data_IF_084677514208
#
_entry.id   IF_084677514208
#
_cell.length_a   1.000
_cell.length_b   1.000
_cell.length_c   1.000
_cell.angle_alpha   90.00
_cell.angle_beta   90.00
_cell.angle_gamma   90.00
#
_symmetry.space_group_name_H-M   'P 1'
#
loop_
_entity.id
_entity.type
_entity.pdbx_description
1 polymer ?
#
# COMPACT_ATOMS: atom_id res chain seq x y z
N UNK A 1 48.93 1.57 17.07
CA UNK A 1 48.12 1.68 16.51
C UNK A 1 46.59 1.38 16.21
N UNK A 2 45.83 1.22 17.31
CA UNK A 2 45.33 0.30 17.33
C UNK A 2 43.57 0.21 16.22
N UNK A 3 43.41 -0.63 15.14
CA UNK A 3 42.25 -0.22 14.77
C UNK A 3 40.80 -0.54 15.55
N UNK A 4 39.86 0.11 15.36
CA UNK A 4 38.71 -0.35 16.41
C UNK A 4 37.76 -0.61 14.60
N UNK A 5 37.85 -2.07 14.93
CA UNK A 5 36.89 -2.34 13.96
C UNK A 5 35.44 -2.05 14.78
N UNK A 6 34.82 -1.04 13.95
CA UNK A 6 33.54 -0.88 14.15
C UNK A 6 32.36 -1.79 13.43
N UNK A 7 32.04 -2.39 14.42
CA UNK A 7 31.70 -3.88 14.08
C UNK A 7 29.97 -3.61 14.46
N UNK A 8 29.36 -2.58 13.49
CA UNK A 8 28.28 -1.74 13.30
C UNK A 8 27.15 -3.30 12.41
N UNK A 9 26.82 -4.13 13.05
CA UNK A 9 26.60 -5.49 12.51
C UNK A 9 25.36 -5.18 13.21
N UNK A 10 24.00 -5.21 11.96
CA UNK A 10 22.70 -5.86 12.22
C UNK A 10 21.93 -6.89 12.01
N UNK A 11 21.26 -7.72 12.43
CA UNK A 11 20.47 -8.77 12.59
C UNK A 11 19.14 -8.41 11.95
N UNK A 12 18.40 -8.83 11.27
CA UNK A 12 17.00 -8.94 10.76
C UNK A 12 16.54 -10.35 11.11
N UNK A 13 15.63 -10.58 11.29
CA UNK A 13 14.89 -11.84 11.49
C UNK A 13 13.17 -11.56 10.83
N UNK A 14 13.06 -12.68 9.80
CA UNK A 14 11.72 -13.10 9.47
C UNK A 14 10.44 -13.17 10.45
N UNK A 15 9.56 -12.66 10.11
CA UNK A 15 8.71 -12.26 11.29
C UNK A 15 7.49 -13.48 11.18
N UNK A 16 8.30 -14.32 10.16
CA UNK A 16 6.90 -15.37 9.43
C UNK A 16 7.82 -16.83 9.90
N UNK A 17 9.29 -16.67 9.82
CA UNK A 17 9.51 -18.38 9.72
C UNK A 17 10.74 -18.10 10.80
N UNK A 18 11.15 -17.14 11.28
CA UNK A 18 12.32 -17.16 11.81
C UNK A 18 13.86 -17.09 11.15
N UNK A 19 13.90 -17.21 10.09
CA UNK A 19 14.92 -16.88 9.38
C UNK A 19 16.17 -15.51 9.72
N UNK A 20 17.21 -15.65 9.41
CA UNK A 20 18.38 -14.67 9.92
C UNK A 20 19.16 -14.27 8.79
N UNK A 21 19.36 -13.36 8.78
CA UNK A 21 20.40 -12.17 7.91
C UNK A 21 20.85 -11.38 8.69
N UNK A 22 22.27 -11.69 8.87
CA UNK A 22 23.44 -10.62 9.34
C UNK A 22 24.37 -9.92 8.62
N UNK A 23 24.25 -8.72 7.89
CA UNK A 23 25.45 -7.61 7.67
C UNK A 23 25.78 -6.43 7.97
N UNK A 24 26.79 -5.44 7.38
CA UNK A 24 26.84 -3.98 7.89
C UNK A 24 25.65 -3.37 7.71
N UNK A 25 25.13 -2.75 9.10
CA UNK A 25 24.37 -1.48 9.00
C UNK A 25 25.40 -0.43 8.56
N UNK A 26 24.18 1.10 8.36
CA UNK A 26 25.39 1.69 7.82
C UNK A 26 26.20 2.88 9.27
N UNK A 27 27.25 3.15 9.04
CA UNK A 27 27.53 4.07 10.00
C UNK A 27 27.37 5.19 10.70
N UNK A 28 26.82 5.19 11.75
CA UNK A 28 26.61 6.55 12.78
C UNK A 28 25.15 7.00 12.52
N UNK A 29 24.21 6.29 13.06
CA UNK A 29 22.62 6.35 13.07
C UNK A 29 21.97 5.21 13.26
N UNK A 30 22.04 4.05 13.17
CA UNK A 30 21.83 2.70 13.48
C UNK A 30 20.21 2.38 13.14
N UNK A 31 19.55 3.01 12.53
CA UNK A 31 17.87 2.62 12.18
C UNK A 31 17.79 2.23 10.08
N UNK A 32 18.50 2.53 9.37
CA UNK A 32 18.00 1.99 8.21
C UNK A 32 18.95 0.91 8.10
N UNK A 33 18.04 -0.21 7.29
CA UNK A 33 18.52 -1.80 6.82
C UNK A 33 18.38 -1.80 5.40
N UNK A 34 17.95 -0.91 4.80
CA UNK A 34 17.71 -0.86 2.91
C UNK A 34 18.75 -1.90 2.48
N UNK A 35 19.86 -1.68 2.49
CA UNK A 35 20.71 -2.47 1.61
C UNK A 35 21.02 -3.87 1.97
N UNK A 36 20.53 -4.14 3.55
CA UNK A 36 21.23 -5.84 3.80
C UNK A 36 19.71 -6.30 3.77
N UNK A 37 18.12 -6.04 3.10
CA UNK A 37 17.08 -6.08 2.84
C UNK A 37 17.08 -6.13 1.31
N UNK A 38 17.86 -5.28 0.32
CA UNK A 38 18.18 -5.36 -0.68
C UNK A 38 19.39 -6.31 -1.35
N UNK A 39 20.27 -6.75 -0.40
CA UNK A 39 21.48 -7.68 -0.94
C UNK A 39 20.91 -8.87 -0.73
N UNK A 40 19.99 -9.63 0.48
CA UNK A 40 19.30 -9.95 0.33
C UNK A 40 17.92 -11.42 0.06
N UNK A 41 17.43 -10.11 -0.91
CA UNK A 41 16.21 -10.07 -1.39
C UNK A 41 15.14 -10.53 -0.46
N UNK A 42 15.39 -9.74 1.03
CA UNK A 42 13.93 -9.71 2.08
C UNK A 42 13.19 -7.87 1.87
N UNK A 43 12.24 -8.67 2.35
CA UNK A 43 11.02 -7.22 2.78
C UNK A 43 10.92 -6.71 3.57
N UNK A 44 10.38 -5.71 3.79
CA UNK A 44 9.42 -5.17 4.87
C UNK A 44 10.23 -3.91 5.04
N UNK A 45 10.20 -3.22 6.25
CA UNK A 45 10.58 -2.18 6.65
C UNK A 45 11.97 -1.68 6.31
N UNK A 46 12.03 0.00 6.03
CA UNK A 46 13.52 -0.17 6.20
C UNK A 46 14.34 0.13 7.13
N UNK A 47 13.81 -0.13 7.96
CA UNK A 47 14.15 0.42 9.76
C UNK A 47 14.30 -1.25 10.24
N UNK A 48 15.39 -1.11 11.57
CA UNK A 48 15.98 -2.41 11.75
C UNK A 48 14.66 -3.37 13.15
N UNK A 49 14.21 -1.91 12.98
CA UNK A 49 12.80 -2.28 14.65
C UNK A 49 11.52 -3.00 13.98
N UNK A 50 11.54 -2.53 12.70
CA UNK A 50 10.22 -2.46 11.93
C UNK A 50 10.42 -4.30 11.54
N UNK A 51 9.44 -4.59 10.89
CA UNK A 51 8.42 -6.02 10.33
C UNK A 51 9.52 -6.42 8.86
N UNK A 52 10.43 -7.65 8.98
CA UNK A 52 11.05 -8.29 8.13
C UNK A 52 10.53 -9.51 7.55
N UNK A 53 10.51 -10.14 6.39
CA UNK A 53 10.28 -10.48 5.33
C UNK A 53 11.45 -11.52 4.92
N UNK A 54 11.99 -12.48 4.59
CA UNK A 54 13.62 -13.60 3.94
C UNK A 54 12.25 -13.76 2.59
N UNK A 55 13.42 -13.76 1.88
CA UNK A 55 13.18 -13.86 0.42
C UNK A 55 12.21 -15.10 0.15
N UNK A 56 12.85 -16.12 0.81
CA UNK A 56 11.41 -17.39 1.03
C UNK A 56 10.16 -17.00 1.70
N UNK A 57 10.06 -16.92 2.66
CA UNK A 57 8.77 -16.46 3.03
C UNK A 57 8.17 -15.08 2.11
N UNK A 58 8.92 -14.04 1.64
CA UNK A 58 8.16 -12.86 0.66
C UNK A 58 7.99 -13.78 -0.58
N UNK A 59 8.12 -14.81 -1.17
CA UNK A 59 7.67 -16.30 -2.02
C UNK A 59 6.41 -16.58 -2.12
N UNK A 60 6.43 -17.23 -0.21
CA UNK A 60 5.44 -17.71 0.01
C UNK A 60 4.06 -17.18 0.08
N UNK A 61 4.30 -15.50 0.47
CA UNK A 61 2.74 -14.69 0.99
C UNK A 61 2.72 -15.02 1.98
N UNK A 62 1.53 -14.39 2.85
CA UNK A 62 1.67 -14.26 4.13
C UNK A 62 1.07 -15.84 4.88
N UNK A 63 1.69 -15.91 6.03
CA UNK A 63 1.11 -16.71 6.86
C UNK A 63 -0.69 -17.25 7.08
N UNK A 64 -0.83 -18.42 7.21
CA UNK A 64 -1.88 -19.11 7.16
C UNK A 64 -2.97 -18.00 8.50
N UNK A 65 -2.63 -17.91 9.37
CA UNK A 65 -3.25 -16.66 10.11
C UNK A 65 -4.33 -15.67 9.37
N UNK A 66 -4.10 -15.02 8.62
CA UNK A 66 -5.50 -15.39 8.18
C UNK A 66 -6.39 -13.73 7.83
N UNK A 67 -6.03 -12.70 7.62
CA UNK A 67 -6.58 -11.75 7.09
C UNK A 67 -6.19 -12.17 4.96
N UNK A 68 -7.09 -12.40 3.90
CA UNK A 68 -6.55 -12.60 2.59
C UNK A 68 -6.50 -11.21 2.50
N UNK A 69 -5.94 -10.34 2.15
CA UNK A 69 -5.41 -9.01 1.56
C UNK A 69 -6.40 -8.87 0.50
N UNK A 70 -6.11 -7.96 -0.02
CA UNK A 70 -7.24 -7.38 -1.75
C UNK A 70 -8.97 -6.68 -1.29
N UNK A 71 -9.48 -7.11 -1.75
CA UNK A 71 -10.78 -6.85 -2.09
C UNK A 71 -11.92 -6.94 -1.45
N UNK A 72 -12.36 -6.56 -0.57
CA UNK A 72 -13.06 -7.07 0.38
C UNK A 72 -14.57 -6.53 0.59
N UNK A 73 -15.00 -5.99 -0.66
CA UNK A 73 -16.31 -5.21 -1.09
C UNK A 73 -16.47 -4.35 -2.17
N UNK A 74 -17.34 -4.22 -2.92
CA UNK A 74 -17.94 -3.08 -3.68
C UNK A 74 -19.17 -3.07 -3.32
N UNK A 75 -19.87 -1.59 -3.24
CA UNK A 75 -21.39 -0.94 -2.68
C UNK A 75 -21.19 0.20 -3.89
N UNK A 76 -22.09 0.07 -4.78
CA UNK A 76 -23.03 1.50 -5.46
C UNK A 76 -24.07 1.90 -4.38
N UNK A 77 -23.23 3.31 -4.43
CA UNK A 77 -24.00 4.07 -3.43
C UNK A 77 -24.30 5.36 -4.17
N UNK A 78 -25.32 5.63 -5.17
CA UNK A 78 -26.12 6.97 -6.10
C UNK A 78 -25.09 6.97 -6.66
N UNK A 79 -24.89 7.02 -7.90
CA UNK A 79 -23.80 7.28 -8.71
C UNK A 79 -22.08 7.21 -8.28
N UNK A 80 -21.75 6.98 -6.62
CA UNK A 80 -20.41 6.46 -6.60
C UNK A 80 -20.44 5.04 -6.40
N UNK A 81 -19.53 4.54 -6.89
CA UNK A 81 -19.07 3.09 -6.77
C UNK A 81 -17.84 3.43 -5.29
N UNK A 82 -18.14 2.41 -4.09
CA UNK A 82 -16.46 2.55 -3.59
C UNK A 82 -15.96 0.60 -3.15
N UNK A 83 -15.10 0.89 -3.39
CA UNK A 83 -13.88 -0.55 -3.49
C UNK A 83 -13.28 -0.34 -2.24
N UNK A 84 -13.74 -1.26 -1.34
CA UNK A 84 -13.07 -1.68 0.13
C UNK A 84 -12.03 -2.71 -0.13
N UNK A 85 -10.74 -2.11 0.71
CA UNK A 85 -9.51 -3.04 0.47
C UNK A 85 -8.77 -3.57 2.00
N UNK A 86 -8.49 -4.26 2.18
CA UNK A 86 -7.92 -4.69 3.36
C UNK A 86 -7.03 -5.85 3.54
N UNK A 87 -6.36 -5.40 4.83
CA UNK A 87 -4.73 -6.23 4.56
C UNK A 87 -3.75 -5.91 3.31
N UNK A 88 -2.50 -7.05 3.15
CA UNK A 88 -1.69 -6.35 2.01
C UNK A 88 -2.34 -6.61 0.31
N UNK A 89 -2.22 -5.72 -0.18
CA UNK A 89 -1.96 -5.64 -1.26
C UNK A 89 -0.70 -5.17 -2.39
N UNK A 90 -0.56 -6.80 -2.84
CA UNK A 90 0.32 -7.01 -3.52
C UNK A 90 -0.03 -7.45 -4.90
N UNK A 91 1.36 -8.56 -6.06
CA UNK A 91 0.77 -9.37 -7.09
C UNK A 91 -0.19 -10.31 -7.19
N UNK A 92 0.05 -10.36 -5.89
CA UNK A 92 -1.19 -11.74 -5.97
C UNK A 92 -2.85 -11.39 -5.92
N UNK A 93 -2.77 -10.23 -4.96
CA UNK A 93 -4.57 -9.21 -5.24
C UNK A 93 -4.57 -8.34 -6.28
N UNK A 94 -3.23 -8.69 -7.28
CA UNK A 94 -3.33 -7.46 -8.45
C UNK A 94 -4.58 -7.73 -9.55
N UNK A 95 -5.14 -8.73 -9.88
CA UNK A 95 -5.42 -9.15 -10.96
C UNK A 95 -7.15 -9.25 -10.48
N UNK A 96 -7.15 -9.56 -9.20
CA UNK A 96 -8.55 -9.28 -8.09
C UNK A 96 -9.11 -7.57 -8.32
N UNK A 97 -7.71 -7.45 -7.92
CA UNK A 97 -7.96 -5.49 -7.86
C UNK A 97 -8.38 -4.62 -8.89
N UNK A 98 -7.53 -5.06 -10.37
CA UNK A 98 -8.01 -4.98 -11.14
C UNK A 98 -9.21 -5.07 -11.66
N UNK A 99 -9.83 -5.91 -11.51
CA UNK A 99 -10.84 -6.47 -12.26
C UNK A 99 -12.34 -5.49 -11.54
N UNK A 100 -11.99 -5.01 -9.94
CA UNK A 100 -12.66 -4.14 -9.01
C UNK A 100 -12.93 -3.29 -9.66
N UNK A 101 -11.74 -2.48 -9.96
CA UNK A 101 -11.91 -1.18 -10.08
C UNK A 101 -12.02 -0.87 -11.63
N UNK A 102 -11.94 -1.83 -12.38
CA UNK A 102 -12.92 -2.23 -14.22
C UNK A 102 -14.06 -1.73 -13.63
N UNK A 103 -14.62 -2.45 -13.34
CA UNK A 103 -15.73 -2.45 -12.92
C UNK A 103 -16.45 -1.22 -12.47
N UNK A 104 -15.91 -0.67 -11.04
CA UNK A 104 -16.16 0.21 -10.53
C UNK A 104 -16.14 1.62 -11.45
N UNK A 105 -15.25 1.63 -12.88
CA UNK A 105 -14.89 2.61 -13.44
C UNK A 105 -16.16 2.22 -14.81
N UNK A 106 -16.05 1.48 -14.49
CA UNK A 106 -17.96 0.79 -15.91
C UNK A 106 -19.07 1.16 -15.35
N UNK A 107 -19.08 1.84 -14.10
CA UNK A 107 -20.54 1.69 -14.06
C UNK A 107 -20.59 3.51 -14.11
N UNK A 108 -19.73 4.13 -14.53
CA UNK A 108 -19.33 5.52 -14.96
C UNK A 108 -19.99 6.86 -14.28
N UNK A 109 -20.05 6.21 -12.96
CA UNK A 109 -19.83 7.59 -11.90
C UNK A 109 -18.89 7.50 -11.04
N UNK A 110 -19.05 8.15 -10.28
CA UNK A 110 -17.44 8.54 -9.31
C UNK A 110 -16.87 7.18 -8.37
N UNK A 111 -15.59 7.02 -8.24
CA UNK A 111 -15.04 5.70 -7.33
C UNK A 111 -14.61 6.68 -6.34
N UNK A 112 -14.77 5.89 -4.88
CA UNK A 112 -14.46 5.70 -4.03
C UNK A 112 -12.74 4.31 -3.63
N UNK A 113 -11.91 4.75 -3.38
CA UNK A 113 -11.53 3.37 -2.78
C UNK A 113 -10.82 3.70 -1.30
N UNK A 114 -11.39 2.46 -0.92
CA UNK A 114 -11.15 3.03 0.60
C UNK A 114 -9.76 1.89 1.18
N UNK A 115 -8.59 2.15 1.38
CA UNK A 115 -7.67 1.70 2.13
C UNK A 115 -7.69 1.73 3.59
N UNK A 116 -9.14 2.10 4.37
CA UNK A 116 -8.94 2.24 5.66
C UNK A 116 -8.18 1.11 6.46
N UNK A 117 -8.62 -0.29 6.09
CA UNK A 117 -8.33 -1.51 6.69
C UNK A 117 -6.76 -2.25 5.86
N UNK A 118 -5.92 -1.10 4.82
CA UNK A 118 -4.88 -2.02 4.60
C UNK A 118 -3.22 -1.14 5.33
N UNK A 119 -2.69 -2.34 4.98
CA UNK A 119 -1.48 -2.51 5.78
C UNK A 119 -0.45 -2.30 4.94
N UNK A 120 -0.56 -2.43 3.67
CA UNK A 120 0.29 -2.59 2.95
C UNK A 120 -0.18 -2.71 1.11
N UNK A 121 0.63 -1.76 0.58
CA UNK A 121 0.18 -1.58 -0.82
C UNK A 121 2.12 -1.32 -1.72
N UNK A 122 1.57 -2.36 -2.57
CA UNK A 122 2.75 -2.15 -3.56
C UNK A 122 2.81 -1.27 -4.77
N UNK A 123 3.74 -1.21 -5.63
CA UNK A 123 4.07 -0.57 -7.11
C UNK A 123 3.35 -0.84 -7.88
N UNK A 124 2.29 -2.06 -7.95
CA UNK A 124 1.41 -2.63 -8.88
C UNK A 124 0.29 -2.44 -8.67
N UNK A 125 -0.20 -2.32 -7.53
CA UNK A 125 -1.43 -1.72 -6.51
C UNK A 125 -1.83 0.07 -7.04
N UNK A 126 -0.22 0.73 -6.81
CA UNK A 126 -0.62 2.00 -6.94
C UNK A 126 -0.55 2.54 -8.48
N UNK A 127 0.07 1.80 -9.31
CA UNK A 127 -0.22 1.77 -10.93
C UNK A 127 -2.00 1.33 -11.66
N UNK A 128 -2.78 0.71 -10.68
CA UNK A 128 -4.10 0.18 -11.29
C UNK A 128 -4.49 1.23 -10.41
N UNK A 129 -4.31 2.38 -9.22
CA UNK A 129 -5.53 3.38 -8.79
C UNK A 129 -5.25 4.30 -9.84
N UNK A 130 -3.61 4.55 -10.73
CA UNK A 130 -3.73 5.32 -11.62
C UNK A 130 -4.58 5.27 -12.84
N UNK A 131 -4.45 4.36 -12.87
CA UNK A 131 -5.11 3.70 -14.31
C UNK A 131 -6.41 4.14 -14.07
N UNK A 132 -7.16 3.68 -12.99
CA UNK A 132 -8.81 4.18 -12.19
C UNK A 132 -8.81 5.41 -12.25
N UNK A 133 -7.68 5.88 -12.03
CA UNK A 133 -8.34 7.62 -12.38
C UNK A 133 -8.04 8.38 -13.47
N UNK A 134 -7.42 7.90 -14.00
CA UNK A 134 -7.52 8.54 -15.60
C UNK A 134 -9.02 8.11 -16.55
N UNK A 135 -9.03 6.60 -16.09
CA UNK A 135 -10.80 6.29 -16.43
C UNK A 135 -11.96 6.99 -16.14
N UNK A 136 -11.71 7.54 -15.13
CA UNK A 136 -13.24 7.64 -13.98
C UNK A 136 -12.77 9.35 -14.61
N UNK A 137 -11.78 10.04 -15.15
CA UNK A 137 -11.92 11.28 -15.16
C UNK A 137 -12.13 11.57 -16.89
N UNK A 138 -11.67 10.65 -17.99
CA UNK A 138 -12.37 10.75 -19.28
C UNK A 138 -13.59 10.96 -19.11
N UNK A 139 -14.35 10.46 -17.94
CA UNK A 139 -15.94 10.47 -18.00
C UNK A 139 -16.64 11.34 -16.99
N UNK A 140 -15.84 12.36 -17.02
CA UNK A 140 -15.71 14.15 -16.01
C UNK A 140 -15.79 13.31 -15.04
N UNK A 141 -16.03 12.10 -14.21
CA UNK A 141 -16.42 11.82 -12.68
C UNK A 141 -14.93 11.77 -11.85
N UNK A 142 -15.13 11.69 -10.75
CA UNK A 142 -13.88 12.12 -9.72
C UNK A 142 -13.97 10.71 -8.87
N UNK A 143 -12.57 10.14 -8.84
CA UNK A 143 -12.13 9.03 -7.90
C UNK A 143 -11.13 9.93 -6.94
N UNK A 144 -11.68 9.53 -5.65
CA UNK A 144 -10.86 9.47 -4.48
C UNK A 144 -10.58 8.52 -3.73
N UNK A 145 -9.11 8.99 -2.69
CA UNK A 145 -9.07 7.74 -2.28
C UNK A 145 -8.88 7.99 -0.64
N UNK A 146 -9.49 6.95 0.13
CA UNK A 146 -9.66 7.37 1.88
C UNK A 146 -8.33 6.32 2.44
N UNK A 147 -7.42 6.99 2.98
CA UNK A 147 -6.42 6.20 3.31
C UNK A 147 -6.63 6.83 5.13
N UNK A 148 -6.43 5.88 6.51
CA UNK A 148 -6.18 5.81 7.71
C UNK A 148 -4.87 5.74 8.10
N UNK A 149 -4.23 4.92 7.50
CA UNK A 149 -2.65 4.20 7.87
C UNK A 149 -1.94 5.66 7.72
N UNK A 150 -1.10 5.93 8.54
CA UNK A 150 -0.27 7.24 8.53
C UNK A 150 1.12 6.35 7.04
N UNK A 151 1.64 4.99 7.25
CA UNK A 151 2.40 4.36 6.38
C UNK A 151 1.59 4.67 4.93
N UNK A 152 0.66 4.41 5.02
CA UNK A 152 0.17 4.06 3.18
C UNK A 152 -0.25 5.77 2.71
N UNK A 153 -0.39 6.68 3.64
CA UNK A 153 -0.32 8.23 3.47
C UNK A 153 0.79 8.54 2.80
N UNK A 154 1.61 7.95 3.49
CA UNK A 154 3.23 8.60 3.49
C UNK A 154 3.90 8.08 2.10
N UNK A 155 3.50 6.92 1.87
CA UNK A 155 3.56 5.94 0.51
C UNK A 155 2.96 6.56 -0.63
N UNK A 156 1.62 7.31 -0.37
CA UNK A 156 1.12 8.18 -1.54
C UNK A 156 1.65 9.43 -1.54
N UNK A 157 2.51 9.79 -0.52
CA UNK A 157 2.73 11.08 -0.83
C UNK A 157 4.18 11.21 -1.09
N UNK A 158 4.60 10.34 -0.63
CA UNK A 158 6.19 10.25 -1.82
C UNK A 158 6.47 9.60 -2.95
N UNK A 159 5.69 9.14 -3.42
CA UNK A 159 4.90 9.27 -4.75
C UNK A 159 4.09 10.03 -5.85
N UNK A 160 4.15 11.48 -4.88
CA UNK A 160 2.74 12.27 -5.32
C UNK A 160 1.62 12.25 -5.81
N UNK A 161 1.04 11.03 -5.46
CA UNK A 161 -0.60 10.20 -5.78
C UNK A 161 -1.64 11.43 -4.90
N UNK A 162 -1.22 12.15 -3.91
CA UNK A 162 -2.13 12.54 -3.24
C UNK A 162 -2.03 14.04 -4.20
N UNK A 163 -1.37 14.24 -4.99
CA UNK A 163 -1.72 15.31 -6.01
C UNK A 163 -2.30 14.92 -7.38
N UNK A 164 -2.45 13.33 -7.73
CA UNK A 164 -2.82 13.09 -8.94
C UNK A 164 -4.36 13.02 -8.54
N UNK A 165 -4.66 12.37 -7.39
CA UNK A 165 -6.20 12.07 -6.73
C UNK A 165 -6.41 12.62 -5.38
N UNK A 166 -7.55 12.98 -5.01
CA UNK A 166 -8.14 13.66 -3.77
C UNK A 166 -7.86 12.59 -2.58
N UNK A 167 -7.13 12.54 -1.54
CA UNK A 167 -7.02 11.97 -0.78
C UNK A 167 -7.02 12.27 0.36
N UNK A 168 -8.18 11.38 1.21
CA UNK A 168 -8.45 11.81 2.80
C UNK A 168 -8.89 10.47 3.74
N UNK A 169 -8.88 11.23 5.06
CA UNK A 169 -8.49 9.90 5.81
C UNK A 169 -9.77 8.81 6.16
N UNK A 170 -11.05 9.39 5.59
CA UNK A 170 -11.81 8.42 5.64
C UNK A 170 -12.81 7.66 4.54
N UNK A 171 -13.63 6.71 4.23
CA UNK A 171 -14.39 6.74 3.44
C UNK A 171 -15.89 7.92 3.35
N UNK A 172 -16.23 7.87 4.50
CA UNK A 172 -16.94 8.78 4.97
C UNK A 172 -16.64 10.81 4.59
N UNK A 173 -15.38 10.54 4.97
CA UNK A 173 -14.96 12.02 4.41
C UNK A 173 -14.54 12.24 2.72
N UNK A 174 -14.51 10.76 1.82
CA UNK A 174 -14.35 10.31 0.60
C UNK A 174 -15.46 11.16 0.06
N UNK A 175 -16.79 10.34 0.11
CA UNK A 175 -18.24 10.57 -0.45
C UNK A 175 -18.42 12.08 0.22
N UNK A 176 -18.33 12.75 1.25
CA UNK A 176 -19.10 14.17 1.56
C UNK A 176 -18.12 14.99 1.06
N UNK A 177 -16.96 14.32 0.23
CA UNK A 177 -16.22 15.39 -0.80
C UNK A 177 -16.52 15.26 -2.11
N UNK A 178 -17.21 13.68 -2.78
CA UNK A 178 -17.62 13.62 -4.16
C UNK A 178 -19.31 14.40 -3.86
N UNK A 179 -19.72 14.51 -2.85
CA UNK A 179 -21.34 15.11 -2.73
C UNK A 179 -20.72 16.39 -3.22
N UNK A 180 -19.90 17.24 -2.62
CA UNK A 180 -19.67 18.51 -2.67
C UNK A 180 -19.28 19.03 -3.86
N UNK A 181 -18.64 18.24 -4.46
CA UNK A 181 -18.28 18.52 -5.85
C UNK A 181 -19.08 18.14 -6.88
N UNK A 182 -20.38 17.20 -6.60
CA UNK A 182 -21.21 17.73 -7.71
C UNK A 182 -23.22 18.40 -7.18
N UNK A 183 -22.69 19.40 -7.31
CA UNK A 183 -23.91 20.42 -6.89
C UNK A 183 -24.76 20.07 -7.44
N UNK A 184 -25.29 19.46 -8.53
CA UNK A 184 -26.14 19.16 -9.75
C UNK A 184 -26.80 18.29 -9.18
N UNK A 185 -26.25 17.67 -8.05
CA UNK A 185 -27.16 16.31 -7.26
C UNK A 185 -28.32 16.67 -6.99
#
# INVERSE_FOLDING_TARGET
>A
MAVALDDHLVTLTCDNCGDIVTGSGAPSGGEVVWTLLSEHGWSGSPLADGPHRCAHCTRLGPAPDGVPGGVTGIEHLDGVTVVTIAGDVDLDTGDALELALRHATDMGGHVVVDLGRTDLIDSTALGLLVRAHHRVAERGATLCVAARSPLIRQVLRVTRLDEVFPLVETRADALARLDATDPAR
#
